data_IF_262401333389
#
_entry.id   IF_262401333389
#
_cell.length_a   1.000
_cell.length_b   1.000
_cell.length_c   1.000
_cell.angle_alpha   90.00
_cell.angle_beta   90.00
_cell.angle_gamma   90.00
#
_symmetry.space_group_name_H-M   'P 1'
#
loop_
_entity.id
_entity.type
_entity.pdbx_description
1 polymer ?
#
# COMPACT_ATOMS: atom_id res chain seq x y z
N UNK A 1 -22.94 7.41 16.33
CA UNK A 1 -24.53 7.61 16.71
C UNK A 1 -25.41 8.77 15.76
N UNK A 2 -23.81 9.49 16.36
CA UNK A 2 -24.68 10.95 15.64
C UNK A 2 -24.56 11.54 14.27
N UNK A 3 -23.60 10.65 13.96
CA UNK A 3 -23.38 10.94 12.19
C UNK A 3 -22.70 11.84 12.09
N UNK A 4 -21.97 12.48 10.88
CA UNK A 4 -20.94 13.35 10.32
C UNK A 4 -21.64 14.05 8.87
N UNK A 5 -21.52 15.05 8.71
CA UNK A 5 -22.18 15.86 7.63
C UNK A 5 -20.91 15.21 6.26
N UNK A 6 -21.33 14.47 5.47
CA UNK A 6 -20.56 14.36 4.26
C UNK A 6 -19.74 15.39 3.56
N UNK A 7 -18.68 15.44 3.50
CA UNK A 7 -17.90 16.89 2.47
C UNK A 7 -17.89 16.03 0.94
N UNK A 8 -17.58 17.25 -0.11
CA UNK A 8 -17.24 16.49 -1.86
C UNK A 8 -15.91 15.03 -1.11
N UNK A 9 -15.12 15.15 -1.08
CA UNK A 9 -14.55 14.44 -0.95
C UNK A 9 -14.96 12.98 -0.28
N UNK A 10 -15.98 12.79 0.38
CA UNK A 10 -16.40 11.51 0.77
C UNK A 10 -16.98 10.90 0.16
N UNK A 11 -18.48 12.12 -0.59
CA UNK A 11 -18.94 11.65 -1.68
C UNK A 11 -18.68 10.92 -2.50
N UNK A 12 -17.37 11.74 -3.54
CA UNK A 12 -16.37 11.29 -4.18
C UNK A 12 -15.98 9.66 -4.17
N UNK A 13 -15.99 9.41 -2.80
CA UNK A 13 -15.32 8.22 -2.39
C UNK A 13 -16.31 6.99 -3.10
N UNK A 14 -18.06 7.01 -2.33
CA UNK A 14 -19.16 6.65 -1.92
C UNK A 14 -19.88 6.48 -3.71
N UNK A 15 -19.57 7.21 -4.48
CA UNK A 15 -19.77 7.33 -5.72
C UNK A 15 -19.41 6.46 -6.56
N UNK A 16 -18.06 6.07 -6.95
CA UNK A 16 -17.66 4.93 -7.11
C UNK A 16 -18.01 3.58 -6.74
N UNK A 17 -19.06 3.25 -6.02
CA UNK A 17 -19.82 1.74 -5.36
C UNK A 17 -21.25 1.93 -5.68
N UNK A 18 -21.75 2.99 -5.75
CA UNK A 18 -22.85 3.26 -5.82
C UNK A 18 -23.76 1.99 -7.10
N UNK A 19 -23.21 1.40 -7.56
CA UNK A 19 -24.31 0.29 -8.25
C UNK A 19 -24.26 -1.19 -7.51
N UNK A 20 -22.64 -1.15 -6.86
CA UNK A 20 -22.58 -2.33 -5.48
C UNK A 20 -23.07 -1.91 -4.61
N UNK A 21 -23.50 -1.03 -3.72
CA UNK A 21 -24.61 -0.34 -2.88
C UNK A 21 -26.04 -1.07 -3.01
N UNK A 22 -26.25 -0.46 -4.36
CA UNK A 22 -27.54 -1.25 -4.70
C UNK A 22 -27.81 -2.50 -4.17
N UNK A 23 -27.00 -2.99 -4.78
CA UNK A 23 -26.98 -4.68 -4.82
C UNK A 23 -27.16 -5.81 -3.21
N UNK A 24 -26.84 -4.83 -2.12
CA UNK A 24 -26.35 -5.29 -0.97
C UNK A 24 -27.70 -4.62 -0.31
N UNK A 25 -28.62 -4.87 0.86
CA UNK A 25 -29.73 -4.19 0.97
C UNK A 25 -29.38 -3.03 2.53
N UNK A 26 -28.74 -3.94 3.10
CA UNK A 26 -27.43 -3.18 4.57
C UNK A 26 -26.63 -2.18 4.15
N UNK A 27 -25.58 -2.42 2.99
CA UNK A 27 -25.25 -1.09 2.60
C UNK A 27 -25.91 0.02 1.77
N UNK A 28 -27.45 -0.42 1.15
CA UNK A 28 -28.32 0.54 0.55
C UNK A 28 -28.49 1.16 1.96
N UNK A 29 -29.09 0.87 2.66
CA UNK A 29 -30.03 1.96 3.81
C UNK A 29 -28.61 2.43 4.39
N UNK A 30 -27.14 2.27 4.28
CA UNK A 30 -26.85 2.57 5.20
C UNK A 30 -26.25 4.45 4.34
N UNK A 31 -25.63 3.79 3.23
CA UNK A 31 -24.77 4.32 1.91
C UNK A 31 -25.88 5.19 1.01
N UNK A 32 -26.86 4.78 0.75
CA UNK A 32 -27.81 5.85 -0.13
C UNK A 32 -29.01 6.56 0.44
N UNK A 33 -29.26 7.37 -0.29
CA UNK A 33 -30.41 8.14 0.41
C UNK A 33 -31.65 7.53 0.28
N UNK A 34 -32.88 7.37 1.09
CA UNK A 34 -34.21 6.55 0.56
C UNK A 34 -34.66 6.51 -0.19
N UNK A 35 -34.65 7.10 -1.42
CA UNK A 35 -34.63 6.76 -3.04
C UNK A 35 -33.99 6.24 -4.08
N UNK A 36 -33.07 5.35 -2.95
CA UNK A 36 -31.69 4.85 -3.54
C UNK A 36 -30.75 5.90 -4.35
N UNK A 37 -31.18 7.28 -4.41
CA UNK A 37 -29.77 7.85 -4.92
C UNK A 37 -28.85 8.11 -4.45
N UNK A 38 -27.50 8.57 -4.77
CA UNK A 38 -26.51 8.90 -4.55
C UNK A 38 -26.19 9.79 -2.89
N UNK A 39 -25.51 9.63 -2.11
CA UNK A 39 -25.26 10.34 -1.07
C UNK A 39 -25.06 11.89 -1.62
N UNK A 40 -25.14 12.98 -1.08
CA UNK A 40 -24.41 14.75 -1.45
C UNK A 40 -23.98 15.24 -0.72
N UNK A 41 -22.64 15.68 -0.82
CA UNK A 41 -22.10 16.65 -0.11
C UNK A 41 -23.06 17.61 0.94
N UNK A 42 -22.84 17.48 2.38
CA UNK A 42 -24.55 18.24 2.88
C UNK A 42 -24.86 17.00 3.78
N UNK A 43 -24.90 16.05 3.40
CA UNK A 43 -26.32 14.61 3.85
C UNK A 43 -25.00 14.36 4.82
N UNK A 44 -26.34 13.81 5.92
CA UNK A 44 -25.85 13.36 7.49
C UNK A 44 -25.64 11.89 7.38
N UNK A 45 -24.31 11.28 6.97
CA UNK A 45 -24.13 9.92 7.22
C UNK A 45 -24.01 9.34 9.04
N UNK A 46 -24.85 8.17 9.11
CA UNK A 46 -25.20 7.93 10.39
C UNK A 46 -25.07 6.15 10.36
N UNK A 47 -24.41 5.80 11.23
CA UNK A 47 -23.76 4.43 11.37
C UNK A 47 -24.57 3.90 12.68
N UNK A 48 -25.59 3.91 12.92
CA UNK A 48 -25.42 3.62 14.17
C UNK A 48 -25.87 1.73 14.16
N UNK A 49 -25.27 0.97 13.64
CA UNK A 49 -25.11 -0.28 13.91
C UNK A 49 -23.46 -0.37 13.60
N UNK A 50 -22.97 0.01 12.81
CA UNK A 50 -21.01 0.12 13.14
C UNK A 50 -21.51 1.09 15.26
N UNK A 51 -21.91 1.71 15.16
CA UNK A 51 -21.82 2.21 16.29
C UNK A 51 -22.12 1.44 17.57
N UNK A 52 -22.95 0.52 17.57
CA UNK A 52 -23.22 -0.45 18.33
C UNK A 52 -22.55 -1.83 18.46
N UNK A 53 -21.80 -2.32 17.03
CA UNK A 53 -20.76 -2.77 17.20
C UNK A 53 -19.21 -2.55 17.93
N UNK A 54 -18.78 -1.47 17.73
CA UNK A 54 -17.74 -0.78 18.52
C UNK A 54 -18.08 -0.29 19.97
N UNK A 55 -19.14 -0.08 20.74
CA UNK A 55 -19.61 0.00 21.71
C UNK A 55 -19.62 -1.39 22.52
N UNK A 56 -20.02 -2.80 22.19
CA UNK A 56 -19.73 -3.79 22.54
C UNK A 56 -18.22 -4.69 22.04
N UNK A 57 -17.62 -3.97 21.55
CA UNK A 57 -16.34 -3.84 21.49
C UNK A 57 -15.32 -3.41 22.64
N UNK A 58 -16.07 -2.21 22.44
CA UNK A 58 -15.50 -1.64 23.96
C UNK A 58 -15.49 -1.96 25.32
N UNK A 59 -16.64 -2.26 25.45
CA UNK A 59 -17.22 -3.17 26.58
C UNK A 59 -16.37 -4.36 27.13
N UNK A 60 -16.62 -5.84 26.01
CA UNK A 60 -16.12 -6.53 26.11
C UNK A 60 -14.96 -7.44 25.20
N UNK A 61 -14.15 -6.47 24.91
CA UNK A 61 -12.73 -6.80 24.23
C UNK A 61 -13.19 -7.66 22.84
N UNK A 62 -12.05 -8.49 22.51
CA UNK A 62 -11.39 -8.95 21.46
C UNK A 62 -13.00 -9.99 21.72
N UNK A 63 -13.56 -11.16 22.72
CA UNK A 63 -14.17 -11.38 22.79
C UNK A 63 -15.70 -11.39 22.15
N UNK A 64 -16.33 -9.80 22.35
CA UNK A 64 -17.55 -9.09 21.65
C UNK A 64 -17.42 -9.57 20.18
N UNK A 65 -15.97 -9.51 19.51
CA UNK A 65 -16.19 -9.55 17.95
C UNK A 65 -16.15 -10.82 17.63
N UNK A 66 -15.40 -11.52 18.37
CA UNK A 66 -15.10 -12.94 17.62
C UNK A 66 -15.82 -14.22 18.28
N UNK A 67 -16.69 -13.58 19.13
CA UNK A 67 -17.82 -14.72 19.38
C UNK A 67 -18.76 -14.10 19.78
N UNK A 68 -19.99 -15.12 19.84
CA UNK A 68 -21.48 -14.54 20.05
C UNK A 68 -22.02 -13.85 19.12
N UNK A 69 -22.87 -12.69 19.04
CA UNK A 69 -23.95 -12.03 18.34
C UNK A 69 -23.42 -11.86 16.88
N UNK A 70 -22.06 -11.30 16.97
CA UNK A 70 -21.16 -10.61 15.89
C UNK A 70 -20.96 -11.59 14.84
N UNK A 71 -20.37 -12.46 15.21
CA UNK A 71 -19.99 -14.24 14.26
C UNK A 71 -21.27 -14.73 13.61
N UNK A 72 -21.98 -15.17 14.52
CA UNK A 72 -23.38 -15.44 14.09
C UNK A 72 -24.12 -14.88 13.37
N UNK A 73 -24.12 -13.31 13.15
CA UNK A 73 -24.37 -12.33 12.10
C UNK A 73 -23.96 -12.80 10.80
N UNK A 74 -22.33 -13.08 11.12
CA UNK A 74 -21.36 -13.08 9.80
C UNK A 74 -21.90 -14.22 9.25
N UNK A 75 -21.90 -15.41 9.99
CA UNK A 75 -22.49 -16.60 9.62
C UNK A 75 -23.13 -16.60 8.25
N UNK A 76 -24.92 -16.52 9.61
CA UNK A 76 -25.99 -16.36 8.40
C UNK A 76 -25.94 -15.50 7.60
N UNK A 77 -25.68 -13.92 7.72
CA UNK A 77 -25.21 -13.52 5.99
C UNK A 77 -24.06 -14.12 4.65
N UNK A 78 -23.58 -14.91 5.40
CA UNK A 78 -22.55 -16.02 4.35
C UNK A 78 -23.11 -16.75 4.23
N UNK A 79 -23.92 -17.59 4.62
CA UNK A 79 -24.73 -18.77 4.67
C UNK A 79 -26.06 -18.60 3.37
N UNK A 80 -26.80 -17.08 3.46
CA UNK A 80 -27.90 -16.55 2.73
C UNK A 80 -27.15 -16.23 1.29
N UNK A 81 -25.54 -15.78 1.28
CA UNK A 81 -25.28 -15.42 -0.02
C UNK A 81 -24.01 -16.47 -0.61
N UNK A 82 -24.51 -17.72 0.25
CA UNK A 82 -24.09 -19.17 -0.51
C UNK A 82 -22.68 -18.86 0.02
N UNK A 83 -22.18 -18.38 0.97
CA UNK A 83 -20.62 -18.57 1.05
C UNK A 83 -20.58 -19.74 2.13
N UNK A 84 -19.58 -19.89 2.85
CA UNK A 84 -18.97 -21.05 3.58
C UNK A 84 -18.31 -20.49 5.05
N UNK A 85 -18.19 -19.25 5.38
CA UNK A 85 -17.67 -18.89 6.48
C UNK A 85 -18.74 -18.85 7.38
N UNK A 86 -18.30 -19.33 9.00
CA UNK A 86 -18.69 -19.68 10.06
C UNK A 86 -18.82 -19.16 11.11
N UNK A 87 -19.27 -19.12 12.25
CA UNK A 87 -18.72 -18.72 14.01
C UNK A 87 -17.46 -19.40 14.36
N UNK A 88 -17.50 -20.37 13.84
CA UNK A 88 -16.11 -21.11 14.44
C UNK A 88 -14.98 -20.37 13.91
N UNK A 89 -15.07 -20.15 12.61
CA UNK A 89 -13.72 -19.52 11.86
C UNK A 89 -13.45 -17.90 12.78
N UNK A 90 -14.25 -17.26 13.24
CA UNK A 90 -14.13 -16.20 14.38
C UNK A 90 -13.06 -16.56 15.43
N UNK A 91 -13.68 -17.40 15.88
CA UNK A 91 -13.56 -18.34 17.45
C UNK A 91 -12.07 -18.46 17.34
N UNK A 92 -12.12 -19.41 16.65
CA UNK A 92 -10.60 -19.93 16.36
C UNK A 92 -9.65 -19.04 15.44
N UNK A 93 -9.80 -17.56 15.18
CA UNK A 93 -9.00 -16.62 14.28
C UNK A 93 -7.70 -16.33 15.56
N UNK A 94 -6.44 -16.20 15.10
CA UNK A 94 -5.63 -15.94 15.99
C UNK A 94 -4.65 -14.80 15.49
N UNK A 95 -4.22 -13.58 16.07
CA UNK A 95 -3.50 -12.74 15.32
C UNK A 95 -2.37 -13.72 15.54
N UNK A 96 -0.89 -13.28 14.69
CA UNK A 96 0.36 -13.77 14.81
C UNK A 96 1.26 -12.59 15.19
N UNK A 97 2.06 -12.63 16.06
CA UNK A 97 3.62 -12.05 16.17
C UNK A 97 4.24 -12.07 15.70
N UNK A 98 5.28 -11.88 14.98
CA UNK A 98 6.10 -11.45 14.22
C UNK A 98 7.73 -10.49 13.93
N UNK A 99 8.59 -11.05 14.08
CA UNK A 99 9.65 -10.31 13.44
C UNK A 99 9.89 -9.93 12.48
N UNK A 100 9.99 -8.04 12.43
CA UNK A 100 9.52 -7.30 10.86
C UNK A 100 11.27 -7.88 10.16
N UNK A 101 10.78 -7.50 8.77
CA UNK A 101 11.95 -7.37 7.52
C UNK A 101 12.50 -6.64 7.98
N UNK A 102 14.11 -6.57 7.65
CA UNK A 102 14.99 -5.73 7.87
C UNK A 102 15.78 -5.33 6.67
N UNK A 103 16.41 -4.20 6.33
CA UNK A 103 17.40 -4.29 5.74
C UNK A 103 17.85 -2.29 5.79
N UNK A 104 19.31 -2.41 4.74
CA UNK A 104 19.93 -1.26 5.31
C UNK A 104 19.78 -0.56 3.37
N UNK A 105 19.84 0.51 3.46
CA UNK A 105 19.82 1.46 2.29
C UNK A 105 20.35 3.05 2.23
N UNK A 106 21.65 3.23 2.03
CA UNK A 106 22.76 4.52 2.21
C UNK A 106 22.75 5.02 3.56
N UNK A 107 22.82 3.85 4.77
CA UNK A 107 22.98 3.63 5.84
C UNK A 107 21.85 4.13 6.96
N UNK A 108 20.88 3.95 6.31
CA UNK A 108 19.21 4.38 6.87
C UNK A 108 18.95 2.57 7.11
N UNK A 109 18.48 2.30 8.22
CA UNK A 109 17.64 0.89 8.49
C UNK A 109 16.35 1.17 8.17
N UNK A 110 15.69 0.15 7.27
CA UNK A 110 14.18 -0.28 7.14
C UNK A 110 14.00 -1.03 7.79
N UNK A 111 12.53 -0.93 8.06
CA UNK A 111 12.03 -1.64 9.15
C UNK A 111 10.60 -1.96 8.48
N UNK A 112 9.77 -2.91 8.01
CA UNK A 112 8.51 -3.57 7.46
C UNK A 112 8.11 -5.02 7.21
N UNK A 113 6.85 -4.95 7.07
CA UNK A 113 5.99 -5.88 7.29
C UNK A 113 6.25 -7.01 6.76
N UNK A 114 6.65 -8.41 7.44
CA UNK A 114 7.20 -9.35 7.37
C UNK A 114 5.41 -10.61 6.44
N UNK A 115 6.21 -11.64 5.92
CA UNK A 115 5.10 -12.44 5.57
C UNK A 115 4.31 -13.01 6.30
N UNK A 116 2.96 -13.04 6.46
CA UNK A 116 2.43 -13.10 4.65
C UNK A 116 2.22 -11.46 4.00
N UNK A 117 2.74 -10.50 4.71
CA UNK A 117 3.06 -9.47 3.41
C UNK A 117 4.15 -9.52 3.04
N UNK A 118 3.87 -9.60 1.61
CA UNK A 118 5.06 -9.44 0.80
C UNK A 118 5.97 -8.03 0.94
N UNK A 119 5.56 -7.36 1.43
CA UNK A 119 5.85 -5.78 1.56
C UNK A 119 7.14 -5.18 1.79
N UNK A 120 8.01 -6.13 2.81
CA UNK A 120 8.79 -5.86 3.44
C UNK A 120 10.13 -6.15 2.78
N UNK A 121 9.53 -7.52 2.17
CA UNK A 121 10.63 -8.33 1.63
C UNK A 121 11.11 -7.23 0.23
N UNK A 122 9.84 -7.23 -0.61
CA UNK A 122 9.82 -7.06 -2.13
C UNK A 122 10.24 -5.72 -2.41
N UNK A 123 10.45 -4.63 -1.25
CA UNK A 123 10.50 -3.38 -0.92
C UNK A 123 12.38 -3.53 -0.94
N UNK A 124 12.86 -4.52 0.39
CA UNK A 124 13.97 -4.39 0.59
C UNK A 124 15.09 -4.72 -0.65
N UNK A 125 14.29 -5.97 -1.13
CA UNK A 125 14.73 -6.41 -2.24
C UNK A 125 15.40 -4.98 -3.68
N UNK A 126 14.48 -4.36 -3.70
CA UNK A 126 14.62 -3.39 -4.94
C UNK A 126 15.27 -2.33 -4.59
N UNK A 127 15.07 -1.91 -3.09
CA UNK A 127 15.95 -0.66 -2.26
C UNK A 127 17.86 -1.38 -2.70
N UNK A 128 17.92 -2.65 -2.38
CA UNK A 128 19.10 -3.44 -2.37
C UNK A 128 19.71 -3.59 -3.60
N UNK A 129 19.04 -3.68 -4.71
CA UNK A 129 19.41 -3.28 -5.90
C UNK A 129 19.44 -1.61 -6.48
N UNK A 130 18.73 -0.68 -6.06
CA UNK A 130 18.94 0.41 -6.75
C UNK A 130 19.96 1.40 -5.74
N UNK A 131 20.54 0.43 -4.68
CA UNK A 131 21.29 1.57 -4.09
C UNK A 131 22.44 1.01 -4.76
N UNK A 132 22.83 0.44 -5.38
CA UNK A 132 24.35 -0.18 -6.85
C UNK A 132 24.30 1.12 -7.75
N UNK A 133 23.00 2.25 -7.77
CA UNK A 133 23.13 3.34 -9.04
C UNK A 133 22.79 5.11 -7.95
N UNK A 134 23.25 5.37 -8.30
CA UNK A 134 23.66 7.08 -7.72
C UNK A 134 21.73 7.44 -8.96
N UNK A 135 20.86 7.31 -7.79
CA UNK A 135 19.81 7.74 -8.45
C UNK A 135 19.36 9.53 -8.39
N UNK A 136 20.70 10.15 -7.48
CA UNK A 136 20.39 11.34 -7.12
C UNK A 136 21.20 11.96 -8.67
N UNK A 137 22.20 11.95 -8.94
CA UNK A 137 23.14 12.13 -10.39
C UNK A 137 22.09 11.39 -11.62
N UNK A 138 21.16 11.01 -11.71
CA UNK A 138 20.21 10.64 -12.67
C UNK A 138 19.07 11.30 -12.38
N UNK A 139 19.10 11.89 -11.88
CA UNK A 139 17.78 13.03 -11.29
C UNK A 139 16.33 12.41 -11.75
N UNK A 140 15.25 12.72 -10.88
CA UNK A 140 14.28 12.41 -10.21
C UNK A 140 13.33 12.47 -11.91
N UNK A 141 12.68 11.25 -11.59
CA UNK A 141 11.76 10.75 -12.67
C UNK A 141 12.75 10.78 -14.65
N UNK A 142 13.92 10.75 -14.77
CA UNK A 142 14.63 10.50 -15.80
C UNK A 142 14.71 9.43 -16.44
N UNK A 143 14.79 9.50 -17.60
CA UNK A 143 14.76 7.89 -18.27
C UNK A 143 15.85 6.90 -17.53
N UNK A 144 16.71 7.11 -17.24
CA UNK A 144 18.04 6.75 -16.76
C UNK A 144 17.37 5.90 -15.36
N UNK A 145 16.52 6.87 -14.45
CA UNK A 145 16.22 6.48 -12.82
C UNK A 145 14.90 5.86 -13.31
N UNK A 146 14.16 6.20 -14.00
CA UNK A 146 13.09 5.00 -14.52
C UNK A 146 13.52 3.88 -14.92
N UNK A 147 14.27 3.32 -15.51
CA UNK A 147 14.62 2.50 -16.03
C UNK A 147 15.04 1.66 -14.98
N UNK A 148 16.24 2.44 -14.30
CA UNK A 148 16.66 1.17 -12.88
C UNK A 148 15.89 1.19 -12.26
N UNK A 149 14.97 1.74 -11.89
CA UNK A 149 13.85 1.45 -11.08
C UNK A 149 12.69 0.43 -11.12
N UNK A 150 12.17 0.54 -12.61
CA UNK A 150 11.40 -0.12 -13.12
C UNK A 150 12.46 -1.89 -13.60
N UNK A 151 13.66 -2.06 -13.92
CA UNK A 151 14.16 -3.20 -13.99
C UNK A 151 14.19 -3.90 -12.56
N UNK A 152 14.65 -2.89 -11.57
CA UNK A 152 14.37 -3.63 -10.49
C UNK A 152 13.19 -3.98 -9.84
N UNK A 153 12.29 -3.21 -9.81
CA UNK A 153 10.74 -3.85 -10.16
C UNK A 153 10.53 -5.45 -10.37
N UNK A 154 10.45 -5.27 -11.84
CA UNK A 154 10.28 -6.13 -12.23
C UNK A 154 11.00 -7.51 -11.84
N UNK A 155 12.51 -7.46 -10.97
CA UNK A 155 12.82 -8.88 -10.85
C UNK A 155 12.46 -8.89 -9.33
N UNK A 156 12.33 -7.81 -8.12
CA UNK A 156 11.85 -8.22 -7.05
C UNK A 156 9.81 -8.73 -6.96
N UNK A 157 9.17 -7.92 -7.90
CA UNK A 157 7.81 -8.85 -8.47
C UNK A 157 7.62 -9.95 -8.71
N UNK A 158 8.47 -10.64 -9.80
CA UNK A 158 8.97 -12.27 -9.87
C UNK A 158 9.09 -12.82 -9.35
N UNK A 159 10.46 -12.20 -7.86
CA UNK A 159 10.36 -12.89 -6.71
C UNK A 159 9.36 -13.15 -6.20
N UNK A 160 8.32 -12.33 -5.62
CA UNK A 160 7.39 -12.18 -5.14
C UNK A 160 6.41 -12.76 -5.10
N UNK A 161 5.93 -12.82 -6.71
CA UNK A 161 4.80 -14.01 -7.30
C UNK A 161 5.42 -14.85 -7.20
N UNK A 162 6.11 -15.57 -7.41
CA UNK A 162 7.03 -16.77 -7.53
C UNK A 162 7.01 -17.62 -6.19
N UNK A 163 7.56 -16.65 -5.39
CA UNK A 163 8.19 -17.43 -4.11
C UNK A 163 7.71 -16.86 -2.71
N UNK A 164 6.85 -16.15 -2.68
CA UNK A 164 6.21 -15.38 -1.40
C UNK A 164 5.26 -15.94 -1.08
N UNK A 165 4.58 -16.23 0.37
CA UNK A 165 3.50 -17.02 0.86
C UNK A 165 3.31 -17.03 2.30
N UNK A 166 1.88 -17.45 2.52
CA UNK A 166 2.00 -18.11 3.98
C UNK A 166 3.03 -18.35 4.76
N UNK A 167 3.73 -18.13 5.59
CA UNK A 167 4.84 -18.75 6.19
C UNK A 167 4.40 -20.31 7.22
N UNK A 168 3.94 -20.15 7.34
CA UNK A 168 2.77 -21.49 8.69
C UNK A 168 2.77 -22.62 6.88
N UNK A 169 2.48 -22.63 5.77
CA UNK A 169 2.24 -23.11 4.25
C UNK A 169 3.88 -23.52 4.01
N UNK A 170 4.52 -22.49 3.83
CA UNK A 170 5.75 -22.54 2.76
C UNK A 170 6.99 -21.55 3.53
N UNK A 171 7.96 -21.98 2.84
CA UNK A 171 9.10 -21.48 2.87
C UNK A 171 10.09 -20.21 2.16
N UNK A 172 9.28 -19.26 2.65
CA UNK A 172 10.24 -18.22 2.36
C UNK A 172 11.54 -18.12 2.37
N UNK A 173 12.07 -17.64 1.20
CA UNK A 173 13.39 -17.68 1.29
C UNK A 173 14.09 -16.43 1.13
N UNK A 174 13.70 -15.73 2.19
CA UNK A 174 13.77 -13.99 2.53
C UNK A 174 15.18 -13.62 2.59
N UNK A 175 15.87 -14.70 3.50
CA UNK A 175 17.58 -14.42 3.27
C UNK A 175 18.26 -14.13 2.32
N UNK A 176 17.80 -14.52 1.16
CA UNK A 176 18.02 -14.94 -0.25
C UNK A 176 17.97 -13.53 -0.69
N UNK A 177 16.66 -13.46 -0.84
CA UNK A 177 15.97 -12.16 -1.53
C UNK A 177 15.85 -10.65 -0.80
N UNK A 178 16.42 -10.53 0.45
CA UNK A 178 17.07 -9.27 0.83
C UNK A 178 18.04 -9.20 1.10
N UNK A 179 19.60 -10.54 0.68
CA UNK A 179 20.76 -9.83 0.06
C UNK A 179 21.47 -9.20 -0.55
N UNK A 180 22.46 -8.64 -0.12
CA UNK A 180 23.16 -7.73 -1.12
C UNK A 180 23.52 -8.41 -2.12
N UNK A 181 23.67 -9.35 -1.77
CA UNK A 181 24.29 -10.51 -3.00
C UNK A 181 23.70 -10.70 -4.30
N UNK A 182 22.35 -11.08 -3.55
CA UNK A 182 21.37 -11.63 -4.71
C UNK A 182 20.91 -10.19 -5.55
N UNK A 183 20.89 -9.05 -4.70
CA UNK A 183 20.72 -7.91 -5.36
C UNK A 183 21.60 -7.03 -6.63
N UNK A 184 23.21 -7.78 -5.96
CA UNK A 184 24.50 -7.32 -6.96
C UNK A 184 24.45 -9.02 -8.04
N UNK A 185 23.92 -9.94 -8.44
CA UNK A 185 23.18 -11.09 -8.79
C UNK A 185 22.39 -10.37 -10.27
N UNK A 186 21.37 -9.54 -9.80
CA UNK A 186 20.28 -8.65 -10.55
C UNK A 186 20.95 -7.84 -11.20
N UNK A 187 21.49 -6.89 -10.45
CA UNK A 187 21.98 -5.74 -11.34
C UNK A 187 23.01 -6.14 -12.13
N UNK A 188 24.21 -7.31 -12.56
CA UNK A 188 24.58 -7.64 -13.63
C UNK A 188 23.95 -8.20 -14.61
N UNK A 189 22.55 -8.62 -14.76
CA UNK A 189 21.53 -8.89 -15.66
C UNK A 189 20.79 -7.75 -16.53
N UNK A 190 20.90 -6.20 -15.60
CA UNK A 190 20.39 -5.21 -16.04
C UNK A 190 21.27 -4.02 -17.20
N UNK A 191 20.49 -4.26 -18.42
CA UNK A 191 21.51 -3.30 -19.77
C UNK A 191 20.72 -2.15 -19.46
N UNK A 192 21.81 -0.97 -19.43
CA UNK A 192 21.39 0.37 -19.11
C UNK A 192 20.97 1.42 -19.91
N UNK A 193 20.73 0.44 -21.74
CA UNK A 193 20.16 0.98 -22.56
C UNK A 193 18.93 0.12 -22.95
N UNK A 194 18.61 -0.99 -22.23
CA UNK A 194 17.63 -1.76 -23.10
C UNK A 194 16.64 -2.36 -21.95
N UNK A 195 15.32 -2.40 -22.22
CA UNK A 195 14.47 -3.39 -21.11
C UNK A 195 14.10 -4.86 -21.42
N UNK A 196 14.27 -5.21 -20.11
CA UNK A 196 14.51 -6.75 -20.20
C UNK A 196 12.96 -6.94 -20.18
N UNK A 197 12.56 -7.92 -21.34
CA UNK A 197 11.17 -8.63 -21.53
C UNK A 197 10.99 -9.24 -20.30
N UNK A 198 9.89 -8.98 -19.77
CA UNK A 198 9.14 -9.46 -18.13
C UNK A 198 8.99 -11.27 -18.98
N UNK A 199 8.76 -11.88 -20.37
CA UNK A 199 8.61 -12.90 -20.83
C UNK A 199 10.02 -13.86 -20.05
N UNK A 200 11.42 -13.61 -20.48
CA UNK A 200 12.77 -13.72 -20.59
C UNK A 200 12.72 -14.09 -18.60
N UNK A 201 11.96 -13.39 -18.11
CA UNK A 201 11.70 -13.48 -16.12
C UNK A 201 10.75 -14.61 -16.07
N UNK A 202 10.34 -15.47 -16.78
CA UNK A 202 9.25 -16.43 -16.80
C UNK A 202 8.14 -15.72 -17.02
N UNK A 203 7.03 -17.00 -17.19
CA UNK A 203 5.74 -16.34 -18.09
C UNK A 203 4.44 -16.05 -17.43
N UNK A 204 3.43 -15.17 -17.73
CA UNK A 204 1.51 -14.82 -17.22
C UNK A 204 1.65 -13.36 -17.91
N UNK A 205 -0.28 -13.69 -18.16
CA UNK A 205 -1.13 -12.58 -19.18
C UNK A 205 -1.27 -11.94 -18.48
N UNK A 206 -2.30 -10.72 -19.06
CA UNK A 206 -2.45 -9.33 -18.87
C UNK A 206 -3.08 -8.49 -17.83
N UNK A 207 -3.00 -7.63 -17.07
CA UNK A 207 -4.45 -7.41 -15.86
C UNK A 207 -4.91 -6.15 -15.88
N UNK A 208 -6.11 -5.53 -15.07
CA UNK A 208 -6.75 -3.89 -14.99
C UNK A 208 -7.15 -3.97 -13.68
N UNK A 209 -6.60 -2.82 -13.00
CA UNK A 209 -6.84 -2.92 -11.46
C UNK A 209 -7.43 -1.69 -11.03
N UNK A 210 -8.37 -1.56 -9.79
CA UNK A 210 -8.76 -0.64 -8.49
C UNK A 210 -7.65 -0.81 -7.55
N UNK A 211 -7.12 -0.24 -7.09
CA UNK A 211 -6.52 -0.31 -5.56
C UNK A 211 -7.36 -0.02 -4.10
N UNK A 212 -7.76 -0.17 -3.18
CA UNK A 212 -8.21 0.38 -2.00
C UNK A 212 -7.36 -0.41 -0.78
N UNK A 213 -6.88 -0.03 0.15
CA UNK A 213 -6.58 0.20 1.67
C UNK A 213 -6.68 1.39 2.34
N UNK A 214 -6.16 1.09 3.78
CA UNK A 214 -5.88 2.50 4.04
C UNK A 214 -4.34 2.61 4.76
N UNK A 215 -3.78 3.27 5.48
CA UNK A 215 -2.83 3.17 6.24
C UNK A 215 -2.95 4.77 7.18
N UNK A 216 -2.07 4.67 8.37
CA UNK A 216 -1.91 5.88 9.43
C UNK A 216 -0.12 5.88 9.97
N UNK A 217 -0.15 6.76 10.15
CA UNK A 217 1.22 7.10 10.83
C UNK A 217 0.97 7.89 12.05
N UNK A 218 2.20 7.18 13.03
CA UNK A 218 2.16 8.03 14.49
C UNK A 218 3.31 8.29 14.96
N UNK A 219 3.71 9.24 15.43
CA UNK A 219 4.67 9.63 16.45
C UNK A 219 4.12 10.25 17.61
N UNK A 220 4.75 10.25 18.70
CA UNK A 220 4.74 10.37 20.17
C UNK A 220 5.52 11.23 20.36
N UNK A 221 5.80 12.26 21.32
CA UNK A 221 6.37 13.17 22.25
C UNK A 221 7.66 12.72 22.59
N UNK A 222 7.66 11.07 23.04
CA UNK A 222 8.85 10.31 23.41
C UNK A 222 9.28 9.66 22.28
N UNK A 223 9.24 9.61 21.07
CA UNK A 223 9.72 9.04 19.96
C UNK A 223 9.61 7.89 19.88
N UNK A 224 8.22 7.67 20.19
CA UNK A 224 7.57 5.88 20.07
C UNK A 224 6.74 6.22 18.73
N UNK A 225 6.78 5.29 17.72
CA UNK A 225 6.40 5.05 16.52
C UNK A 225 5.25 3.90 15.84
N UNK A 226 4.71 4.44 15.53
CA UNK A 226 3.72 3.28 14.76
C UNK A 226 3.20 3.70 13.07
N UNK A 227 3.38 2.39 12.80
CA UNK A 227 3.25 2.29 11.13
C UNK A 227 2.24 1.61 10.46
N UNK A 228 0.74 1.64 10.32
CA UNK A 228 -0.11 0.85 10.04
C UNK A 228 -1.12 0.86 9.09
N UNK A 229 -0.83 -0.48 7.90
CA UNK A 229 -1.95 -0.94 7.14
C UNK A 229 -2.23 -1.46 7.03
N UNK A 230 -3.83 -1.36 7.02
CA UNK A 230 -4.92 -2.59 7.02
C UNK A 230 -5.88 -2.20 6.23
N UNK A 231 -6.31 -3.57 5.84
CA UNK A 231 -7.71 -3.33 4.69
C UNK A 231 -8.42 -4.35 4.67
N UNK A 232 -9.43 -4.26 3.57
CA UNK A 232 -10.66 -5.12 2.93
C UNK A 232 -10.37 -5.94 1.88
N UNK A 233 -9.16 -5.35 1.35
CA UNK A 233 -8.90 -5.75 -0.10
C UNK A 233 -9.51 -4.32 -1.36
N UNK A 234 -10.78 -4.69 -1.88
CA UNK A 234 -11.48 -3.95 -2.78
C UNK A 234 -12.21 -3.13 -2.11
N UNK A 235 -12.00 -1.75 -2.24
CA UNK A 235 -13.06 -0.75 -1.81
C UNK A 235 -14.58 -0.85 -1.89
N UNK A 236 -14.28 -0.56 -0.14
CA UNK A 236 -15.56 -1.63 0.44
C UNK A 236 -15.69 -2.78 0.92
N UNK A 237 -14.53 -3.21 0.15
CA UNK A 237 -14.18 -5.07 0.35
C UNK A 237 -15.26 -5.97 -0.35
N UNK A 238 -16.61 -6.71 -0.20
CA UNK A 238 -17.06 -7.58 -0.55
C UNK A 238 -18.32 -6.64 -1.06
N UNK A 239 -18.53 -5.36 -0.08
CA UNK A 239 -19.97 -4.68 -0.33
C UNK A 239 -21.34 -5.26 0.75
N UNK A 240 -21.15 -5.82 1.19
CA UNK A 240 -21.71 -7.10 2.07
C UNK A 240 -21.30 -6.53 3.48
N UNK A 241 -22.77 -6.36 3.96
CA UNK A 241 -22.78 -5.97 5.50
C UNK A 241 -23.64 -6.89 6.29
N UNK A 242 -22.95 -7.52 7.26
CA UNK A 242 -23.81 -8.94 7.92
C UNK A 242 -25.11 -7.87 8.59
N UNK A 243 -26.73 -8.46 8.32
CA UNK A 243 -27.56 -7.33 9.22
C UNK A 243 -26.86 -6.90 10.86
N UNK A 244 -26.86 -5.84 11.39
CA UNK A 244 -26.80 -5.45 12.66
C UNK A 244 -25.76 -4.96 12.92
N UNK A 245 -24.18 -5.44 12.17
CA UNK A 245 -22.92 -5.25 12.19
C UNK A 245 -22.50 -3.93 12.16
N UNK A 246 -22.57 -3.43 10.66
CA UNK A 246 -23.01 -1.61 10.37
C UNK A 246 -21.42 -1.94 9.74
N UNK A 247 -20.32 -3.08 9.66
CA UNK A 247 -18.90 -2.86 8.92
C UNK A 247 -19.21 -4.13 7.59
N UNK A 248 -18.24 -3.87 6.89
CA UNK A 248 -18.19 -4.39 5.60
C UNK A 248 -17.52 -5.70 5.84
N UNK A 249 -17.80 -6.77 4.87
CA UNK A 249 -17.30 -7.75 5.24
C UNK A 249 -15.89 -7.39 3.73
N UNK A 250 -14.61 -8.06 3.83
CA UNK A 250 -13.45 -7.73 3.14
C UNK A 250 -14.00 -8.89 1.87
N UNK A 251 -13.24 -8.70 1.03
CA UNK A 251 -13.18 -9.68 -0.41
C UNK A 251 -11.56 -10.20 -0.35
N UNK A 252 -10.67 -10.49 0.33
CA UNK A 252 -9.25 -10.72 0.70
C UNK A 252 -9.09 -12.02 -0.12
N UNK A 253 -10.28 -12.99 -0.13
CA UNK A 253 -9.75 -14.28 -0.92
C UNK A 253 -9.51 -14.22 -2.80
N UNK A 254 -9.68 -12.71 -2.98
CA UNK A 254 -8.92 -12.80 -4.07
C UNK A 254 -7.60 -12.24 -4.24
N UNK A 255 -6.85 -11.56 -3.44
CA UNK A 255 -5.51 -12.17 -3.05
C UNK A 255 -4.61 -13.21 -3.11
N UNK A 256 -5.39 -14.62 -2.98
CA UNK A 256 -5.01 -15.63 -3.00
C UNK A 256 -4.64 -16.18 -5.16
N UNK A 257 -3.74 -17.04 -4.96
CA UNK A 257 -3.84 -17.87 -6.28
C UNK A 257 -4.79 -18.46 -6.44
N UNK A 258 -5.98 -18.50 -7.13
CA UNK A 258 -7.45 -19.15 -6.86
C UNK A 258 -6.51 -20.36 -8.28
N UNK A 259 -6.40 -19.82 -9.21
CA UNK A 259 -5.57 -20.34 -10.39
C UNK A 259 -4.25 -20.14 -10.94
N UNK A 260 -3.36 -20.92 -11.19
CA UNK A 260 -1.89 -20.48 -11.46
C UNK A 260 -2.35 -19.67 -12.94
N UNK A 261 -1.42 -18.59 -12.80
CA UNK A 261 -1.98 -18.17 -14.33
C UNK A 261 -2.58 -17.34 -14.56
N UNK A 262 -3.59 -17.31 -13.78
CA UNK A 262 -4.57 -16.38 -13.64
C UNK A 262 -4.60 -15.02 -12.83
N UNK A 263 -5.17 -14.12 -13.13
CA UNK A 263 -4.72 -12.27 -12.44
C UNK A 263 -5.88 -12.76 -11.05
N UNK A 264 -5.30 -11.79 -10.17
CA UNK A 264 -6.07 -11.42 -9.22
C UNK A 264 -6.87 -9.91 -9.57
N UNK A 265 -7.42 -9.17 -8.87
CA UNK A 265 -8.28 -7.88 -8.62
C UNK A 265 -6.74 -6.74 -9.27
N UNK A 266 -5.71 -7.19 -8.48
CA UNK A 266 -4.86 -6.33 -8.81
C UNK A 266 -3.91 -6.52 -9.95
N UNK A 267 -4.35 -7.63 -10.73
CA UNK A 267 -3.71 -8.32 -11.76
C UNK A 267 -2.26 -8.47 -11.56
N UNK A 268 -2.17 -8.97 -10.10
CA UNK A 268 -1.19 -9.98 -9.96
C UNK A 268 -1.62 -11.58 -10.95
N UNK A 269 0.02 -12.18 -11.86
CA UNK A 269 -0.13 -13.30 -11.50
C UNK A 269 1.39 -13.96 -10.92
N UNK A 270 0.31 -15.17 -10.10
CA UNK A 270 1.10 -15.48 -9.00
C UNK A 270 0.98 -17.07 -9.30
N UNK A 271 2.22 -17.79 -8.54
CA UNK A 271 2.53 -19.17 -8.58
C UNK A 271 1.96 -20.06 -7.46
N UNK A 272 2.32 -20.80 -7.24
CA UNK A 272 1.57 -22.19 -6.56
C UNK A 272 1.94 -22.01 -4.78
N UNK A 273 3.37 -20.90 -4.74
CA UNK A 273 3.21 -20.56 -3.38
C UNK A 273 1.95 -19.67 -2.56
N UNK A 274 1.42 -18.79 -3.01
CA UNK A 274 0.05 -18.29 -2.49
C UNK A 274 -1.39 -18.82 -2.96
N UNK A 275 -1.52 -20.54 -3.35
CA UNK A 275 -2.10 -21.38 -3.63
C UNK A 275 -3.37 -21.18 -2.47
N UNK A 276 -4.74 -21.09 -2.67
CA UNK A 276 -5.54 -20.99 -1.68
C UNK A 276 -6.03 -22.61 -1.23
N UNK A 277 -5.67 -22.53 0.20
CA UNK A 277 -6.21 -23.67 1.23
C UNK A 277 -6.46 -23.45 2.46
N UNK A 278 -7.42 -24.41 2.94
CA UNK A 278 -7.96 -24.02 4.34
C UNK A 278 -6.66 -23.75 5.74
N UNK A 279 -7.38 -22.58 5.83
CA UNK A 279 -6.78 -22.07 7.13
C UNK A 279 -5.56 -21.45 7.09
N UNK A 280 -4.85 -21.08 5.83
CA UNK A 280 -3.91 -20.26 5.01
C UNK A 280 -4.53 -18.42 4.85
N UNK A 281 -3.20 -17.83 4.77
CA UNK A 281 -3.40 -16.19 4.87
C UNK A 281 -3.38 -15.82 3.13
N UNK A 282 -3.73 -15.07 2.98
CA UNK A 282 -3.40 -14.72 1.42
C UNK A 282 -2.22 -13.90 1.15
N UNK A 283 -1.32 -13.73 0.42
CA UNK A 283 -0.06 -13.21 0.49
C UNK A 283 -0.87 -11.43 -0.12
N UNK A 284 -0.64 -10.78 0.99
CA UNK A 284 -1.00 -9.17 0.94
C UNK A 284 0.51 -8.27 0.36
N UNK A 285 0.17 -7.12 -0.29
CA UNK A 285 1.33 -5.87 -0.46
C UNK A 285 1.52 -4.94 0.74
N UNK A 286 1.00 -5.11 1.73
CA UNK A 286 0.51 -3.72 2.62
C UNK A 286 2.48 -3.68 3.37
N UNK A 287 2.74 -2.40 3.17
CA UNK A 287 3.91 -1.96 3.48
C UNK A 287 4.27 -1.18 4.65
N UNK A 288 3.44 -1.23 5.59
CA UNK A 288 4.25 -0.09 6.64
C UNK A 288 5.53 -0.18 7.29
N UNK A 289 6.00 1.09 7.14
CA UNK A 289 7.63 1.26 7.43
C UNK A 289 7.89 2.17 8.31
N UNK A 290 8.84 1.70 9.14
CA UNK A 290 9.81 2.46 9.58
C UNK A 290 10.83 2.60 9.05
N UNK A 291 11.93 4.17 9.00
CA UNK A 291 12.84 3.95 9.11
C UNK A 291 13.72 4.83 9.91
N UNK A 292 14.74 4.62 9.89
CA UNK A 292 15.41 4.97 11.08
C UNK A 292 17.56 5.16 10.15
N UNK A 293 17.68 6.39 11.33
CA UNK A 293 19.11 6.36 10.91
C UNK A 293 19.31 6.79 12.48
N UNK A 294 20.72 6.20 12.74
CA UNK A 294 21.67 6.23 13.94
C UNK A 294 20.64 5.61 15.51
N UNK A 295 20.20 4.52 15.04
CA UNK A 295 19.15 4.23 15.93
C UNK A 295 17.82 5.09 16.47
N UNK A 296 17.45 6.19 15.83
CA UNK A 296 16.28 7.08 15.80
C UNK A 296 15.43 6.92 14.91
N UNK A 297 14.29 7.26 15.10
CA UNK A 297 13.52 7.53 13.61
C UNK A 297 13.46 8.39 13.16
N UNK A 298 13.69 8.19 11.88
CA UNK A 298 13.69 8.93 10.44
C UNK A 298 12.49 9.33 10.01
N UNK A 299 11.89 8.45 9.35
CA UNK A 299 10.63 8.35 8.75
C UNK A 299 9.29 7.58 9.18
N UNK A 300 8.69 7.58 9.03
CA UNK A 300 7.14 6.61 9.01
C UNK A 300 6.38 6.91 8.12
N UNK A 301 5.97 5.66 7.49
CA UNK A 301 5.30 5.95 6.12
C UNK A 301 4.63 4.68 5.64
N UNK A 302 3.42 4.62 4.65
CA UNK A 302 3.18 3.76 4.22
C UNK A 302 1.57 4.52 3.00
N UNK A 303 1.17 3.49 2.55
CA UNK A 303 0.14 3.67 1.62
C UNK A 303 -1.18 2.55 1.79
N UNK A 304 -2.41 3.30 1.31
CA UNK A 304 -3.23 2.20 0.45
C UNK A 304 -2.56 2.11 -1.23
N UNK A 305 -3.01 1.34 -1.48
CA UNK A 305 -2.91 1.15 -3.49
C UNK A 305 -3.01 -0.26 -3.93
N UNK A 306 -2.95 -1.14 -3.10
CA UNK A 306 -2.68 -3.03 -3.60
C UNK A 306 -1.72 -2.97 -4.30
N UNK A 307 -1.45 -3.94 -5.26
CA UNK A 307 -0.15 -4.17 -5.50
C UNK A 307 0.70 -2.59 -5.53
N UNK A 308 0.55 -1.47 -6.31
CA UNK A 308 0.85 -1.06 -5.78
C UNK A 308 1.96 0.37 -4.33
N UNK A 309 1.29 -0.32 -3.37
CA UNK A 309 1.57 -0.01 -2.06
C UNK A 309 3.55 0.31 -2.01
N UNK A 310 3.90 -1.46 -2.13
CA UNK A 310 4.92 -1.20 -2.48
C UNK A 310 6.06 -0.25 -3.36
N UNK A 311 5.69 0.16 -4.21
CA UNK A 311 6.46 0.82 -4.89
C UNK A 311 6.14 2.66 -4.47
N UNK A 312 4.82 2.86 -3.94
CA UNK A 312 4.43 4.25 -3.50
C UNK A 312 5.58 4.28 -2.38
N UNK A 313 5.64 3.28 -1.40
CA UNK A 313 6.20 3.34 0.29
C UNK A 313 8.01 3.25 -0.78
N UNK A 314 8.42 2.80 -1.65
CA UNK A 314 9.43 2.85 -2.04
C UNK A 314 10.08 4.48 -2.56
N UNK A 315 9.45 4.63 -3.83
CA UNK A 315 9.32 6.06 -4.25
C UNK A 315 9.42 6.81 -3.26
N UNK A 316 8.47 7.35 -2.40
CA UNK A 316 8.32 8.38 -1.13
C UNK A 316 9.58 8.40 0.01
N UNK A 317 10.03 7.09 0.08
CA UNK A 317 11.41 7.28 0.71
C UNK A 317 12.41 7.61 -0.26
N UNK A 318 12.46 7.22 -1.11
CA UNK A 318 14.13 7.64 -2.25
C UNK A 318 13.85 9.09 -2.51
N UNK A 319 12.52 9.64 -2.61
CA UNK A 319 12.14 10.96 -3.15
C UNK A 319 12.62 11.75 -1.88
N UNK A 320 12.80 11.14 -0.72
CA UNK A 320 13.05 12.09 0.52
C UNK A 320 14.47 11.18 0.67
N UNK A 321 15.41 10.03 0.48
CA UNK A 321 16.53 10.45 0.95
C UNK A 321 17.77 10.54 -0.40
N UNK A 322 17.24 10.22 -1.80
CA UNK A 322 18.12 10.26 -2.32
C UNK A 322 18.12 11.89 -3.81
N UNK A 323 16.27 12.37 -3.46
CA UNK A 323 16.61 13.20 -4.58
C UNK A 323 16.11 14.38 -2.96
N UNK A 324 16.55 14.34 -1.83
CA UNK A 324 16.13 15.34 -1.29
C UNK A 324 15.02 16.31 -0.99
N UNK A 325 14.07 15.65 -1.31
CA UNK A 325 12.80 16.44 -1.36
C UNK A 325 11.78 16.77 0.31
N UNK A 326 11.04 17.92 -0.22
CA UNK A 326 10.28 17.93 1.28
C UNK A 326 9.35 16.79 1.61
N UNK A 327 8.86 16.78 3.24
CA UNK A 327 7.72 15.70 2.76
C UNK A 327 6.78 15.75 1.92
N UNK A 328 6.36 16.88 1.67
CA UNK A 328 4.94 17.03 0.79
C UNK A 328 5.25 17.07 -0.16
N UNK A 329 6.26 17.69 -0.87
CA UNK A 329 7.33 17.09 -2.35
C UNK A 329 6.88 15.45 -2.15
N UNK A 330 7.60 15.12 -1.35
CA UNK A 330 7.97 13.40 -1.75
C UNK A 330 6.36 12.72 -1.87
N UNK A 331 5.79 13.25 -1.00
CA UNK A 331 4.52 12.52 -1.22
C UNK A 331 3.48 12.95 -2.72
N UNK A 332 3.64 13.57 -2.79
CA UNK A 332 2.51 14.15 -3.96
C UNK A 332 3.49 13.92 -5.29
N UNK A 333 4.67 14.41 -5.74
CA UNK A 333 5.40 13.55 -6.25
C UNK A 333 5.20 12.21 -7.51
N UNK A 334 4.95 12.88 -9.24
CA UNK A 334 4.99 11.34 -9.48
C UNK A 334 5.14 10.39 -9.78
N UNK A 335 4.20 9.32 -9.81
CA UNK A 335 4.57 7.63 -9.37
C UNK A 335 5.35 7.07 -10.70
N UNK A 336 5.77 6.28 -10.65
CA UNK A 336 5.55 4.96 -11.80
C UNK A 336 5.54 3.50 -11.08
N UNK A 337 4.75 2.32 -11.79
CA UNK A 337 4.73 1.66 -11.20
C UNK A 337 5.30 0.53 -12.26
N UNK A 338 6.17 -0.60 -11.84
CA UNK A 338 6.06 -2.38 -12.41
C UNK A 338 6.13 -3.09 -11.69
N UNK A 339 5.17 -4.25 -11.96
CA UNK A 339 4.94 -5.31 -11.63
C UNK A 339 5.24 -6.96 -11.70
N UNK A 340 6.32 -6.75 -12.39
CA UNK A 340 6.67 -7.84 -13.74
C UNK A 340 5.63 -8.07 -14.63
N UNK A 341 4.48 -8.25 -14.07
CA UNK A 341 3.23 -8.86 -15.54
C UNK A 341 2.10 -8.06 -14.84
N UNK A 342 1.42 -7.15 -15.73
CA UNK A 342 1.97 -7.36 -16.98
C UNK A 342 2.98 -6.79 -17.20
N UNK A 343 3.22 -6.73 -18.87
CA UNK A 343 5.06 -5.98 -18.78
C UNK A 343 4.74 -4.64 -19.42
N UNK A 344 4.10 -4.19 -18.43
CA UNK A 344 4.03 -2.84 -18.54
C UNK A 344 4.65 -1.51 -18.00
N UNK A 345 5.11 -0.64 -17.76
CA UNK A 345 5.45 0.26 -16.45
C UNK A 345 4.40 1.65 -16.80
N UNK A 346 3.53 1.30 -15.92
CA UNK A 346 2.09 2.42 -15.28
C UNK A 346 2.89 3.93 -15.01
N UNK A 347 2.78 5.29 -15.11
CA UNK A 347 3.18 6.46 -15.12
C UNK A 347 2.24 7.12 -14.84
N UNK A 348 1.89 8.25 -13.97
CA UNK A 348 1.14 8.72 -13.44
C UNK A 348 0.99 10.15 -14.73
N UNK A 349 -0.66 10.40 -14.74
CA UNK A 349 -0.55 11.74 -15.61
C UNK A 349 0.61 13.03 -15.52
N UNK A 350 1.16 13.52 -16.65
CA UNK A 350 1.77 14.96 -16.20
C UNK A 350 3.60 14.45 -15.55
N UNK A 351 3.19 12.93 -14.87
CA UNK A 351 4.43 12.36 -14.04
C UNK A 351 6.07 12.49 -15.00
N UNK A 352 5.70 12.58 -15.97
CA UNK A 352 6.59 11.99 -17.02
C UNK A 352 6.77 12.45 -18.35
N UNK A 353 8.01 13.04 -18.77
CA UNK A 353 7.57 14.35 -19.88
C UNK A 353 7.77 13.33 -21.14
N UNK A 354 7.61 14.36 -22.18
CA UNK A 354 7.31 13.53 -23.56
C UNK A 354 8.85 13.12 -23.98
N UNK A 355 9.67 13.66 -23.40
CA UNK A 355 10.88 13.03 -24.12
C UNK A 355 11.62 11.43 -23.08
N UNK A 356 11.31 12.15 -21.86
CA UNK A 356 11.60 10.44 -21.17
C UNK A 356 10.91 9.31 -22.02
N UNK A 357 9.39 9.29 -21.77
CA UNK A 357 8.49 8.70 -22.61
C UNK A 357 9.33 7.97 -23.91
N UNK A 358 9.74 8.89 -24.63
CA UNK A 358 10.33 8.64 -25.97
C UNK A 358 11.98 7.72 -25.81
N UNK A 359 12.47 8.34 -25.14
CA UNK A 359 14.00 7.52 -24.42
C UNK A 359 13.11 6.06 -23.63
N UNK A 360 12.25 5.98 -22.97
CA UNK A 360 12.05 4.82 -22.30
C UNK A 360 11.56 3.82 -23.60
N UNK A 361 10.50 4.24 -24.03
CA UNK A 361 10.10 3.94 -25.44
C UNK A 361 10.92 2.81 -26.57
N UNK A 362 11.57 3.37 -26.66
CA UNK A 362 13.16 3.34 -27.65
C UNK A 362 14.20 2.67 -26.79
N UNK A 363 14.19 2.24 -25.31
CA UNK A 363 14.38 1.21 -25.01
C UNK A 363 13.91 -0.33 -24.72
N UNK A 364 12.77 -0.07 -25.16
CA UNK A 364 11.46 -1.45 -25.43
C UNK A 364 10.57 -1.07 -24.41
N UNK A 365 10.42 -0.47 -23.44
CA UNK A 365 9.17 -0.01 -22.40
C UNK A 365 7.58 0.28 -22.98
N UNK A 366 6.55 -0.52 -22.98
CA UNK A 366 5.86 -0.73 -22.78
C UNK A 366 4.84 0.66 -21.82
N UNK A 367 4.97 1.86 -21.80
CA UNK A 367 4.36 3.16 -21.53
C UNK A 367 3.42 3.33 -21.42
N UNK A 368 2.00 3.18 -19.75
CA UNK A 368 1.18 3.11 -19.93
C UNK A 368 0.28 4.32 -19.00
N UNK A 369 0.03 5.20 -19.18
CA UNK A 369 -0.59 6.41 -18.59
C UNK A 369 -1.48 6.16 -17.88
N UNK A 370 -2.01 6.27 -16.34
CA UNK A 370 -2.92 6.16 -15.39
C UNK A 370 -3.32 7.73 -15.07
N UNK A 371 -4.43 7.58 -14.19
CA UNK A 371 -4.92 8.35 -13.29
C UNK A 371 -3.99 8.49 -11.91
N UNK A 372 -3.80 9.50 -11.35
CA UNK A 372 -3.34 9.49 -10.37
C UNK A 372 -3.26 8.11 -9.19
N UNK A 373 -2.75 7.51 -8.75
CA UNK A 373 -3.21 6.40 -7.80
C UNK A 373 -2.52 6.34 -6.14
N UNK A 374 -3.19 5.73 -5.13
CA UNK A 374 -2.90 5.26 -4.07
C UNK A 374 -2.70 6.73 -3.22
N UNK A 375 -2.46 6.55 -2.05
CA UNK A 375 -2.21 8.33 -0.93
C UNK A 375 -1.00 7.65 -0.09
N UNK A 376 0.38 7.87 -0.25
CA UNK A 376 1.09 8.25 0.95
C UNK A 376 1.30 8.68 1.74
N UNK A 377 1.36 8.95 3.01
CA UNK A 377 1.09 9.00 4.38
C UNK A 377 2.73 9.04 5.31
N UNK A 378 3.09 10.36 5.03
CA UNK A 378 4.58 10.20 5.67
C UNK A 378 4.37 11.31 7.08
N UNK A 379 5.04 10.74 7.99
CA UNK A 379 6.14 11.53 9.16
C UNK A 379 7.61 11.24 8.71
N UNK A 380 8.49 12.59 8.62
CA UNK A 380 9.82 13.07 8.85
C UNK A 380 9.26 13.66 10.34
N UNK A 381 10.90 13.09 11.11
CA UNK A 381 11.72 13.33 11.98
C UNK A 381 12.64 13.79 11.69
N UNK A 382 13.32 15.31 12.26
CA UNK A 382 14.14 16.19 11.81
C UNK A 382 15.50 15.80 12.68
N UNK A 383 16.18 14.67 12.02
CA UNK A 383 17.61 14.82 12.65
C UNK A 383 18.78 15.51 12.57
N UNK A 384 19.72 15.45 13.42
CA UNK A 384 21.01 16.40 13.27
C UNK A 384 21.50 15.70 11.79
N UNK A 385 21.75 16.34 10.68
CA UNK A 385 22.78 16.01 9.79
C UNK A 385 21.80 15.21 8.97
N UNK A 386 20.89 15.04 8.68
CA UNK A 386 20.08 14.40 8.28
C UNK A 386 20.53 14.36 6.50
N UNK A 387 21.26 13.37 5.53
CA UNK A 387 21.99 13.94 4.36
C UNK A 387 20.59 13.85 3.42
N UNK A 388 20.65 14.94 2.25
CA UNK A 388 19.73 14.79 1.61
C UNK A 388 18.31 16.41 2.15
N UNK A 389 18.08 16.57 3.25
CA UNK A 389 17.67 17.61 3.81
C UNK A 389 17.90 18.99 3.97
N UNK A 390 18.33 19.43 3.14
CA UNK A 390 19.37 20.48 3.84
C UNK A 390 18.56 21.82 4.34
N UNK A 391 18.92 22.24 4.99
CA UNK A 391 18.21 23.33 6.07
C UNK A 391 18.46 24.63 4.81
N UNK A 392 17.38 25.11 4.10
CA UNK A 392 17.66 26.38 3.56
C UNK A 392 18.29 27.52 4.44
N UNK A 393 19.52 28.32 3.67
CA UNK A 393 20.24 29.34 4.35
C UNK A 393 19.52 30.90 4.35
N UNK A 394 19.05 30.74 5.63
CA UNK A 394 18.50 31.87 6.62
C UNK A 394 18.12 33.55 5.22
N UNK A 395 16.98 33.78 5.49
CA UNK A 395 16.14 35.20 5.15
C UNK A 395 15.34 35.59 4.39
N UNK A 396 14.36 35.44 5.06
CA UNK A 396 12.99 35.58 4.97
C UNK A 396 11.53 34.70 5.87
N UNK A 397 10.93 35.08 6.36
CA UNK A 397 9.97 34.04 7.17
C UNK A 397 8.82 34.05 6.00
N UNK A 398 8.70 34.09 5.20
CA UNK A 398 7.50 33.97 3.90
C UNK A 398 7.81 32.56 3.25
N UNK A 399 8.32 31.74 3.56
CA UNK A 399 8.33 30.53 2.96
C UNK A 399 8.62 29.35 3.29
N UNK A 400 7.69 28.45 3.71
CA UNK A 400 8.02 27.33 4.61
C UNK A 400 7.62 26.12 3.39
N UNK A 401 8.96 26.00 2.50
CA UNK A 401 9.35 25.16 1.32
C UNK A 401 10.40 24.79 1.75
N UNK A 402 10.64 23.68 2.45
CA UNK A 402 11.88 22.81 2.15
C UNK A 402 12.75 22.98 3.49
N UNK A 403 12.63 23.24 4.69
CA UNK A 403 12.79 23.19 6.12
C UNK A 403 13.14 22.23 7.07
N UNK A 404 13.64 21.17 7.01
CA UNK A 404 13.62 20.81 7.83
C UNK A 404 13.91 21.04 9.23
N UNK A 405 13.73 20.97 9.93
CA UNK A 405 14.00 21.48 12.11
C UNK A 405 14.89 20.30 12.71
N UNK A 406 15.93 20.09 13.34
CA UNK A 406 16.15 19.28 14.17
C UNK A 406 14.87 19.20 15.66
N UNK A 407 14.56 17.85 15.94
CA UNK A 407 13.89 17.74 16.97
C UNK A 407 12.17 17.78 16.19
N UNK A 408 11.70 18.18 15.02
CA UNK A 408 10.25 18.66 14.59
C UNK A 408 10.08 17.39 13.88
N UNK A 409 8.49 17.29 14.26
CA UNK A 409 7.90 16.33 13.05
C UNK A 409 7.20 17.05 11.66
N UNK A 410 7.21 16.86 10.79
CA UNK A 410 6.35 17.04 9.72
C UNK A 410 5.65 15.85 9.03
N UNK A 411 4.27 16.08 9.11
CA UNK A 411 3.17 15.22 8.86
C UNK A 411 3.06 15.58 7.24
N UNK A 412 2.99 14.75 6.22
CA UNK A 412 2.60 14.72 5.06
C UNK A 412 1.83 14.22 4.82
N UNK A 413 -0.03 14.58 4.03
CA UNK A 413 -0.66 13.98 3.83
C UNK A 413 -0.77 14.00 2.02
N UNK A 414 -1.26 12.99 1.56
CA UNK A 414 -1.18 12.99 0.11
C UNK A 414 -2.47 13.51 -0.73
N UNK A 415 -2.28 14.55 -1.59
CA UNK A 415 -3.24 15.08 -2.30
C UNK A 415 -4.11 14.57 -3.31
N UNK A 416 -3.84 13.26 -3.74
CA UNK A 416 -4.67 12.41 -4.06
C UNK A 416 -6.05 11.67 -3.39
N UNK A 417 -5.79 12.03 -2.55
CA UNK A 417 -7.16 11.58 -0.96
C UNK A 417 -7.28 12.71 -0.42
N UNK A 418 -7.80 13.93 -0.98
CA UNK A 418 -8.07 15.71 -0.28
C UNK A 418 -9.01 15.04 1.32
N UNK A 419 -9.27 13.94 1.73
CA UNK A 419 -10.25 13.46 3.37
C UNK A 419 -9.26 12.66 3.93
N UNK A 420 -7.87 12.28 3.66
CA UNK A 420 -6.68 12.63 4.71
C UNK A 420 -6.03 13.76 5.31
N UNK A 421 -5.61 13.84 6.41
CA UNK A 421 -4.87 14.60 6.82
C UNK A 421 -3.82 14.39 7.79
N UNK A 422 -2.49 15.31 8.04
CA UNK A 422 -1.77 15.43 8.90
C UNK A 422 -1.99 16.77 9.71
N UNK A 423 -2.02 15.83 11.34
CA UNK A 423 -2.65 16.41 12.53
C UNK A 423 -1.00 16.28 13.40
N UNK A 424 -0.73 17.51 14.01
CA UNK A 424 0.38 17.69 15.07
C UNK A 424 -0.59 18.26 16.21
N UNK A 425 -0.08 18.31 17.82
CA UNK A 425 -0.40 19.19 18.96
C UNK A 425 1.11 19.81 19.29
#
# INVERSE_FOLDING_TARGET
REGFVLTRADTDILDTTVARFKQDPESAKIFLRPDGSPLQPGDKLVQTDLANTLEAIAKGGTDAFYKGKIPQAVEAAAKQGGGILTAADFANYKVTETPPITCSYRGYKFVSAPPPSSGGVTLCEILNVVEGYDLKSMGFNSAAAIHTMTEAMRHAYMDRNTYLGDPEFIKNPIDRLVSKSYAEQIRKKIVADKATPSENVQPGMEPHEKPETTHYSIVDHDGNAVSTTYTVNGRFGAVVIAPGTGFFLNDEMDDFTVKVGEKNLYGLVQGTANSIAPGKRPLSSMSPTLVTKDNKIFMVLGSPGGSRIITITLQTALNVIDHGMAPQEAVDAPRIHHQWLPDEVYYEQRGVSADTLKLLSGMGYKMVEQTPWGAAELILVGLPGAAGVSPANSGNDSAVSGKVREGYLYGANDVRRPAGSAVGY
#
